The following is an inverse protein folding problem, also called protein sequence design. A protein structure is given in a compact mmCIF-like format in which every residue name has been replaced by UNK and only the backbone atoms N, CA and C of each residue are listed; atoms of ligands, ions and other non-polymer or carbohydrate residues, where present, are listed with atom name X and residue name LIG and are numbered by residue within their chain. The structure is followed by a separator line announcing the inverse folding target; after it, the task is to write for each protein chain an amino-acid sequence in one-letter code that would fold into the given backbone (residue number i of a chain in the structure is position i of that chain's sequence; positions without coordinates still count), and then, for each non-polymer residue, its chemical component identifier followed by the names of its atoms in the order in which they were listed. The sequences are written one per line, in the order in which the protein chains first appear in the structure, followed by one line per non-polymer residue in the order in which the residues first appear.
data_IF_351889869296
#
_entry.id   IF_351889869296
#
_cell.length_a   1.000
_cell.length_b   1.000
_cell.length_c   1.000
_cell.angle_alpha   90.00
_cell.angle_beta   90.00
_cell.angle_gamma   90.00
#
_symmetry.space_group_name_H-M   'P 1'
#
loop_
_entity.id
_entity.type
_entity.pdbx_description
1 polymer ?
#
# COMPACT_ATOMS: atom_id res chain seq x y z
N UNK A 1 0.95 13.88 -6.18
CA UNK A 1 -0.38 13.73 -5.16
C UNK A 1 -0.14 13.32 -3.43
N UNK A 2 0.26 12.98 -2.74
CA UNK A 2 0.91 12.50 -1.78
C UNK A 2 -0.56 10.91 -1.63
N UNK A 3 -0.04 9.80 -1.61
CA UNK A 3 -0.99 8.58 -1.26
C UNK A 3 -1.74 8.80 0.16
N UNK A 4 -1.18 9.73 1.35
CA UNK A 4 -1.41 9.96 2.64
C UNK A 4 -2.73 10.52 2.19
N UNK A 5 -3.65 10.99 1.47
CA UNK A 5 -4.80 10.83 1.28
C UNK A 5 -6.33 10.06 1.10
N UNK A 6 -5.35 9.09 0.24
CA UNK A 6 -6.10 7.63 -0.35
C UNK A 6 -6.40 6.54 0.88
N UNK A 7 -5.24 6.04 1.41
CA UNK A 7 -5.01 5.04 2.65
C UNK A 7 -6.00 5.53 3.77
N UNK A 8 -5.73 6.93 3.69
CA UNK A 8 -6.44 7.15 5.60
C UNK A 8 -8.28 7.25 5.20
N UNK A 9 -8.16 7.49 4.14
CA UNK A 9 -9.58 8.06 3.60
C UNK A 9 -10.65 6.64 3.26
N UNK A 10 -9.66 5.13 3.13
CA UNK A 10 -10.65 4.37 2.91
C UNK A 10 -11.03 3.45 3.96
N UNK A 11 -10.52 3.79 5.20
CA UNK A 11 -10.16 3.49 6.88
C UNK A 11 -11.79 3.43 7.33
N UNK A 12 -12.05 5.39 6.58
CA UNK A 12 -13.18 5.97 6.83
C UNK A 12 -14.60 4.63 7.04
N UNK A 13 -14.97 4.43 8.43
CA UNK A 13 -16.32 4.10 8.44
C UNK A 13 -17.55 5.12 8.10
N UNK A 14 -18.54 4.65 7.23
CA UNK A 14 -19.39 5.39 7.10
C UNK A 14 -20.65 4.85 7.31
N UNK A 15 -22.38 5.25 6.57
CA UNK A 15 -23.71 4.64 6.57
C UNK A 15 -23.16 3.41 6.11
N UNK A 16 -22.28 2.94 4.88
CA UNK A 16 -22.44 1.73 4.01
C UNK A 16 -21.41 1.20 3.65
N UNK A 17 -20.16 1.18 4.60
CA UNK A 17 -19.06 1.01 5.24
C UNK A 17 -19.13 0.12 6.90
N UNK A 18 -17.67 -0.64 7.13
CA UNK A 18 -17.54 -1.32 8.05
C UNK A 18 -15.93 -1.43 7.75
N UNK A 19 -15.19 -1.05 9.07
CA UNK A 19 -13.65 -1.22 9.18
C UNK A 19 -13.27 -2.50 9.72
N UNK A 20 -12.10 -3.14 9.82
CA UNK A 20 -12.07 -3.84 10.56
C UNK A 20 -11.81 -3.59 12.21
N UNK A 21 -11.64 -2.58 12.38
CA UNK A 21 -11.67 -2.03 13.59
C UNK A 21 -12.86 -1.63 14.72
N UNK A 22 -13.83 -2.14 13.32
CA UNK A 22 -15.57 -1.47 14.10
C UNK A 22 -16.11 -3.04 14.91
N UNK A 23 -15.21 -4.21 14.16
CA UNK A 23 -15.80 -5.04 14.60
C UNK A 23 -15.77 -5.71 16.28
N UNK A 24 -14.36 -5.10 16.75
CA UNK A 24 -13.98 -5.52 17.92
C UNK A 24 -13.00 -4.55 18.51
N UNK A 25 -12.24 -4.15 19.81
CA UNK A 25 -11.29 -3.43 20.06
C UNK A 25 -10.05 -3.98 19.93
N UNK A 26 -10.14 -6.04 19.70
CA UNK A 26 -8.86 -6.63 19.15
C UNK A 26 -8.72 -6.12 18.19
N UNK A 27 -9.47 -6.56 17.41
CA UNK A 27 -9.54 -6.32 15.56
C UNK A 27 -9.12 -4.50 15.58
N UNK A 28 -9.02 -3.74 16.11
CA UNK A 28 -9.35 -2.41 15.86
C UNK A 28 -7.72 -1.92 16.46
N UNK A 29 -7.14 -3.27 17.09
CA UNK A 29 -5.34 -3.61 17.47
C UNK A 29 -4.95 -3.75 16.41
N UNK A 30 -5.24 -5.08 15.63
CA UNK A 30 -4.62 -5.51 14.30
C UNK A 30 -5.08 -4.34 13.12
N UNK A 31 -6.15 -3.57 13.13
CA UNK A 31 -6.03 -2.56 12.19
C UNK A 31 -5.15 -1.49 11.98
N UNK A 32 -4.77 -1.21 13.10
CA UNK A 32 -4.13 0.09 13.85
C UNK A 32 -2.56 -0.50 13.28
N UNK A 33 -2.07 -1.69 13.81
CA UNK A 33 -0.59 -2.33 13.31
C UNK A 33 -0.34 -2.22 11.99
N UNK A 34 -1.33 -2.78 11.16
CA UNK A 34 -0.94 -2.57 9.45
C UNK A 34 -1.29 -1.63 9.03
N UNK A 35 -2.10 -0.46 9.19
CA UNK A 35 -1.97 0.91 9.07
C UNK A 35 -0.43 1.54 9.59
N UNK A 36 0.30 1.42 10.57
CA UNK A 36 1.25 2.05 11.05
C UNK A 36 2.42 0.99 9.89
N UNK A 37 2.51 -0.12 9.53
CA UNK A 37 3.27 -1.30 8.51
C UNK A 37 3.23 -0.31 6.97
N UNK A 38 2.03 0.27 6.82
CA UNK A 38 1.63 0.66 5.33
C UNK A 38 2.09 2.03 5.43
N UNK A 39 2.11 2.80 6.65
CA UNK A 39 2.59 4.30 6.44
C UNK A 39 3.81 4.45 6.51
N UNK A 40 4.78 3.36 7.52
CA UNK A 40 6.11 2.91 7.30
C UNK A 40 7.18 3.16 5.89
N UNK A 41 6.25 2.06 4.96
CA UNK A 41 6.61 1.53 3.88
C UNK A 41 6.42 2.62 2.73
N UNK A 42 4.96 3.42 2.91
CA UNK A 42 4.78 4.17 1.91
C UNK A 42 5.72 5.85 2.20
N UNK A 43 6.07 6.02 3.37
CA UNK A 43 7.35 6.49 3.94
C UNK A 43 8.45 6.34 3.31
N UNK A 44 8.46 5.51 3.06
CA UNK A 44 10.10 4.89 2.67
C UNK A 44 9.87 5.23 0.58
N UNK A 45 8.70 4.26 0.06
CA UNK A 45 8.20 4.68 -0.96
C UNK A 45 8.91 6.18 -1.41
N UNK A 46 8.18 7.03 -0.99
CA UNK A 46 8.13 8.88 -1.19
C UNK A 46 9.28 8.94 -1.14
N UNK A 47 10.35 8.69 -0.38
CA UNK A 47 12.29 8.86 -0.21
C UNK A 47 12.68 8.35 -1.15
N UNK A 48 12.37 7.87 -2.31
CA UNK A 48 13.10 6.90 -3.53
C UNK A 48 12.87 8.30 -4.44
N UNK A 49 13.32 8.58 -4.79
CA UNK A 49 13.94 9.96 -6.22
C UNK A 49 14.21 8.99 -7.29
N UNK A 50 13.17 9.28 -8.22
CA UNK A 50 13.49 8.60 -9.57
C UNK A 50 13.44 9.56 -10.50
N UNK A 51 14.50 10.00 -11.28
CA UNK A 51 14.16 10.97 -12.51
C UNK A 51 14.06 10.51 -13.97
N UNK A 52 15.00 9.23 -14.17
CA UNK A 52 15.05 8.78 -15.51
C UNK A 52 13.71 7.67 -15.93
N UNK A 53 12.44 7.59 -14.90
CA UNK A 53 12.17 6.24 -15.35
C UNK A 53 10.74 6.41 -14.44
N UNK A 54 10.24 7.71 -15.01
CA UNK A 54 8.53 8.05 -13.98
C UNK A 54 7.43 7.09 -14.55
N UNK A 55 7.33 6.75 -15.86
CA UNK A 55 6.08 5.60 -16.23
C UNK A 55 6.37 4.44 -15.35
N UNK A 56 7.12 4.16 -15.41
CA UNK A 56 7.76 2.63 -14.16
C UNK A 56 7.26 2.87 -12.96
N UNK A 57 7.52 3.90 -12.31
CA UNK A 57 7.41 4.17 -10.78
C UNK A 57 5.80 4.75 -10.91
N UNK A 58 5.09 5.30 -11.66
CA UNK A 58 3.64 5.42 -11.85
C UNK A 58 2.64 4.20 -12.01
N UNK A 59 3.62 3.25 -12.37
CA UNK A 59 2.49 2.16 -12.48
C UNK A 59 2.63 1.09 -11.49
N UNK A 60 3.80 1.01 -10.80
CA UNK A 60 4.06 0.53 -9.01
C UNK A 60 2.90 1.25 -8.47
N UNK A 61 2.93 2.43 -8.72
CA UNK A 61 2.09 3.47 -7.74
C UNK A 61 0.41 2.99 -8.00
N UNK A 62 0.31 2.52 -9.43
CA UNK A 62 -1.02 1.92 -9.18
C UNK A 62 -1.08 1.09 -9.00
N UNK A 63 -0.45 0.22 -9.02
CA UNK A 63 -0.59 -1.15 -8.44
C UNK A 63 -0.83 -0.76 -6.64
N UNK A 64 -0.48 -0.21 -5.79
CA UNK A 64 -0.70 -0.17 -4.56
C UNK A 64 -2.40 0.32 -4.40
N UNK A 65 -2.98 1.53 -5.49
CA UNK A 65 -3.84 2.49 -5.79
C UNK A 65 -5.14 1.19 -5.99
N UNK A 66 -4.84 0.16 -6.93
CA UNK A 66 -5.62 -0.59 -7.20
C UNK A 66 -6.11 -1.48 -5.92
N UNK A 67 -5.63 -1.77 -5.01
CA UNK A 67 -5.59 -2.80 -3.79
C UNK A 67 -6.67 -2.15 -2.97
N UNK A 68 -6.67 -0.83 -3.03
CA UNK A 68 -7.78 0.22 -1.99
C UNK A 68 -9.53 -0.28 -2.45
N UNK A 69 -9.41 -0.67 -3.93
CA UNK A 69 -11.04 0.04 -4.37
C UNK A 69 -11.54 -1.75 -3.66
N UNK A 70 -10.36 -3.16 -3.24
CA UNK A 70 -10.36 -4.60 -3.09
C UNK A 70 -11.26 -4.30 -1.77
N UNK A 71 -10.54 -3.17 -0.83
CA UNK A 71 -10.47 -2.72 0.18
C UNK A 71 -11.76 -2.77 1.09
N UNK A 72 -12.09 -1.79 -0.14
CA UNK A 72 -13.51 -1.11 -0.08
C UNK A 72 -14.63 -1.82 -0.32
N UNK A 73 -14.47 -3.28 -1.43
CA UNK A 73 -15.22 -4.18 -1.37
C UNK A 73 -15.45 -4.85 -0.04
N UNK A 74 -14.26 -5.25 0.55
CA UNK A 74 -14.73 -6.31 1.84
C UNK A 74 -15.39 -5.20 2.97
N UNK A 75 -14.86 -3.95 3.21
CA UNK A 75 -15.80 -3.23 3.96
C UNK A 75 -17.24 -3.34 3.30
N UNK A 76 -17.51 -3.19 2.78
CA UNK A 76 -19.54 -3.11 2.28
C UNK A 76 -19.74 -4.36 2.38
N UNK A 77 -19.19 -5.55 1.96
CA UNK A 77 -19.52 -6.97 2.69
C UNK A 77 -19.41 -7.13 3.90
N UNK A 78 -18.88 -6.68 4.86
CA UNK A 78 -18.91 -6.98 6.28
C UNK A 78 -19.76 -5.99 6.76
N UNK A 79 -19.59 -4.82 6.03
CA UNK A 79 -20.91 -3.91 6.83
C UNK A 79 -22.41 -4.90 6.49
N UNK A 80 -22.95 -5.82 5.14
CA UNK A 80 -23.67 -6.52 4.92
C UNK A 80 -23.87 -7.62 5.94
N UNK A 81 -22.81 -8.33 6.13
CA UNK A 81 -22.41 -9.35 7.51
C UNK A 81 -21.60 -9.00 8.36
N UNK A 82 -22.02 -8.46 9.28
CA UNK A 82 -20.68 -7.65 10.16
C UNK A 82 -20.32 -9.11 11.08
N UNK A 83 -20.75 -9.90 11.57
CA UNK A 83 -20.27 -11.44 11.94
C UNK A 83 -19.82 -12.51 11.20
N UNK A 84 -19.54 -12.29 9.74
CA UNK A 84 -18.73 -13.15 9.25
C UNK A 84 -17.45 -12.99 9.08
N UNK A 85 -16.86 -14.16 9.83
CA UNK A 85 -15.44 -14.51 10.26
C UNK A 85 -14.63 -14.34 8.62
N UNK A 86 -15.63 -15.13 7.66
CA UNK A 86 -14.08 -14.95 6.25
C UNK A 86 -14.07 -14.00 5.83
N UNK A 87 -14.84 -13.07 5.76
CA UNK A 87 -14.71 -12.01 5.42
C UNK A 87 -13.52 -10.79 6.15
N UNK A 88 -13.56 -11.25 7.81
CA UNK A 88 -12.95 -10.52 8.55
C UNK A 88 -11.71 -10.79 8.46
N UNK A 89 -11.04 -12.60 8.10
CA UNK A 89 -10.47 -13.02 7.49
C UNK A 89 -9.25 -12.52 6.23
N UNK A 90 -10.24 -12.34 5.27
CA UNK A 90 -9.77 -11.77 4.23
C UNK A 90 -9.50 -10.21 4.35
N UNK A 91 -10.19 -9.55 5.22
CA UNK A 91 -9.68 -8.26 5.37
C UNK A 91 -7.87 -7.99 6.26
N UNK A 92 -7.99 -9.43 6.94
CA UNK A 92 -6.78 -9.31 7.40
C UNK A 92 -5.30 -9.91 6.38
N UNK A 93 -6.19 -10.71 5.58
CA UNK A 93 -5.16 -10.99 4.85
C UNK A 93 -5.17 -10.02 3.15
N UNK A 94 -5.80 -9.04 3.01
CA UNK A 94 -5.79 -8.24 2.23
C UNK A 94 -5.06 -7.48 3.24
N UNK A 95 -4.50 -6.87 4.33
CA UNK A 95 -3.57 -5.94 4.84
C UNK A 95 -2.38 -6.85 4.44
N UNK A 96 -2.07 -8.13 4.90
CA UNK A 96 -0.80 -8.43 4.60
C UNK A 96 -0.13 -8.30 3.43
N UNK A 97 -1.11 -9.07 2.20
CA UNK A 97 -0.99 -8.96 0.96
C UNK A 97 -0.28 -7.55 0.66
N UNK A 98 -1.44 -6.29 1.13
CA UNK A 98 -0.57 -5.17 0.91
C UNK A 98 0.55 -4.80 1.20
N UNK A 99 1.43 -5.22 2.34
CA UNK A 99 2.27 -5.14 2.96
C UNK A 99 3.46 -5.66 1.85
N UNK A 100 3.17 -7.00 1.77
CA UNK A 100 4.03 -7.77 0.84
C UNK A 100 4.54 -6.95 -0.78
N UNK A 101 3.11 -6.63 -1.23
CA UNK A 101 3.22 -5.73 -2.60
C UNK A 101 3.88 -4.61 -2.12
N UNK A 102 3.54 -3.53 -1.50
CA UNK A 102 4.06 -2.39 -1.33
C UNK A 102 5.82 -2.69 -0.74
N UNK A 103 6.34 -3.67 -0.11
CA UNK A 103 7.73 -3.79 -0.12
C UNK A 103 8.05 -4.96 -1.10
N UNK A 104 7.47 -5.28 -2.24
CA UNK A 104 8.12 -5.60 -2.96
C UNK A 104 8.39 -4.41 -4.65
N UNK A 105 7.68 -3.45 -4.29
CA UNK A 105 7.51 -2.34 -4.85
C UNK A 105 8.61 -1.59 -4.09
N UNK A 106 9.17 -1.32 -3.04
CA UNK A 106 10.35 -0.69 -2.23
C UNK A 106 11.50 -1.14 -3.12
N UNK A 107 11.71 -2.20 -3.06
CA UNK A 107 12.89 -3.17 -3.38
C UNK A 107 12.80 -2.95 -5.48
N UNK A 108 11.92 -2.91 -6.27
CA UNK A 108 12.11 -2.61 -7.40
C UNK A 108 12.30 -0.96 -7.45
N UNK A 109 12.03 -0.10 -6.92
CA UNK A 109 11.76 1.54 -6.85
C UNK A 109 13.47 1.67 -6.41
N UNK A 110 14.33 0.58 -5.67
CA UNK A 110 15.56 0.76 -4.97
C UNK A 110 16.64 0.34 -6.08
N UNK A 111 16.26 -0.50 -6.70
CA UNK A 111 17.11 -1.24 -8.07
C UNK A 111 16.78 -0.47 -9.54
N UNK A 112 15.59 0.16 -9.38
CA UNK A 112 15.70 1.38 -11.00
C UNK A 112 16.83 2.48 -10.56
N UNK A 113 16.61 2.98 -9.08
CA UNK A 113 17.32 4.29 -8.64
C UNK A 113 18.97 3.69 -8.77
N UNK A 114 19.28 2.30 -8.46
CA UNK A 114 20.73 1.66 -8.77
C UNK A 114 21.30 1.26 -10.14
N UNK A 115 20.13 1.21 -10.53
CA UNK A 115 20.57 0.70 -12.45
C UNK A 115 21.15 2.42 -12.81
N UNK A 116 20.18 2.82 -12.99
CA UNK A 116 20.84 4.31 -12.91
C UNK A 116 21.81 5.09 -12.60
N UNK A 117 22.67 4.72 -11.77
CA UNK A 117 23.66 4.95 -10.92
C UNK A 117 24.73 4.67 -11.28
N UNK A 118 24.66 3.19 -11.72
CA UNK A 118 25.93 2.93 -12.76
C UNK A 118 25.76 2.64 -13.81
N UNK A 119 24.84 3.32 -14.68
CA UNK A 119 25.13 3.71 -16.15
C UNK A 119 25.69 4.61 -16.55
N UNK A 120 25.64 5.94 -15.28
CA UNK A 120 26.45 7.68 -15.63
C UNK A 120 27.93 7.01 -15.15
N UNK A 121 28.48 5.97 -14.59
CA UNK A 121 29.89 5.60 -14.21
C UNK A 121 30.61 5.27 -15.48
N UNK A 122 30.11 4.73 -16.30
CA UNK A 122 30.52 3.88 -17.33
C UNK A 122 30.96 4.87 -18.54
N UNK A 123 30.26 6.42 -18.90
CA UNK A 123 30.88 7.19 -19.96
C UNK A 123 31.86 7.84 -19.48
N UNK A 124 32.66 7.72 -18.29
CA UNK A 124 33.41 8.68 -18.35
C UNK A 124 34.74 7.97 -18.13
N UNK A 125 35.27 7.04 -18.62
CA UNK A 125 36.20 6.43 -18.56
C UNK A 125 36.77 5.89 -20.06
N UNK A 126 36.72 6.52 -21.09
CA UNK A 126 36.85 6.45 -22.48
C UNK A 126 37.11 7.95 -22.43
N UNK A 127 38.37 8.52 -22.76
CA UNK A 127 39.12 9.76 -23.04
C UNK A 127 40.60 8.93 -22.80
#
# INVERSE_FOLDING_TARGET
ISSLWTWEHFIRSDRDRMALGDVSPQYKEVENYYMHQVNLIESEIGTVEITNNPEQKEMLMNEIRSMDSVYVQLQKELRANPGDERIINAMIEHYQTKIEVMGFIVNQLKTIRNENSNSTQNEETSI
#
